data_IF_647965448307
#
_entry.id   IF_647965448307
#
_cell.length_a   1.000
_cell.length_b   1.000
_cell.length_c   1.000
_cell.angle_alpha   90.00
_cell.angle_beta   90.00
_cell.angle_gamma   90.00
#
_symmetry.space_group_name_H-M   'P 1'
#
loop_
_entity.id
_entity.type
_entity.pdbx_description
1 polymer ?
#
# COMPACT_ATOMS: atom_id res chain seq x y z
N UNK A 1 0.49 -9.13 -4.65
CA UNK A 1 1.42 -8.89 -3.73
C UNK A 1 1.04 -9.77 -3.20
N UNK A 2 2.14 -10.61 -2.73
CA UNK A 2 2.45 -11.86 -2.18
C UNK A 2 1.63 -11.61 -0.19
N UNK A 3 1.59 -10.86 0.24
CA UNK A 3 0.63 -10.71 1.21
C UNK A 3 -0.83 -11.27 1.59
N UNK A 4 -0.66 -12.07 1.99
CA UNK A 4 -1.95 -13.08 2.57
C UNK A 4 -2.44 -12.50 3.86
N UNK A 5 -3.86 -12.78 4.05
CA UNK A 5 -4.22 -13.30 5.53
C UNK A 5 -3.77 -13.67 6.65
N UNK A 6 -2.96 -12.94 7.66
CA UNK A 6 -2.43 -13.52 8.75
C UNK A 6 -1.17 -13.08 8.75
N UNK A 7 -0.76 -12.52 7.50
CA UNK A 7 0.94 -12.29 7.67
C UNK A 7 1.09 -10.80 8.25
N UNK A 8 2.13 -10.90 8.97
CA UNK A 8 2.51 -9.95 9.69
C UNK A 8 3.26 -8.73 9.14
N UNK A 9 2.80 -7.48 8.62
CA UNK A 9 3.55 -6.52 8.06
C UNK A 9 4.66 -5.29 8.92
N UNK A 10 5.88 -5.25 8.20
CA UNK A 10 6.94 -4.59 9.44
C UNK A 10 7.02 -3.30 8.43
N UNK A 11 6.51 -2.07 9.04
CA UNK A 11 5.88 -1.08 8.66
C UNK A 11 7.31 0.17 9.30
N UNK A 12 7.66 0.65 8.05
CA UNK A 12 8.20 2.15 8.43
C UNK A 12 8.10 3.27 8.18
N UNK A 13 7.87 3.75 9.10
CA UNK A 13 6.65 5.30 9.42
C UNK A 13 7.43 6.39 8.79
N UNK A 14 9.14 6.71 8.40
CA UNK A 14 9.82 8.10 8.08
C UNK A 14 10.38 7.69 6.84
N UNK A 15 9.43 7.02 5.46
CA UNK A 15 10.02 6.94 4.42
C UNK A 15 9.07 7.77 3.59
N UNK A 16 9.38 8.61 2.80
CA UNK A 16 8.64 8.66 1.67
C UNK A 16 8.46 7.85 0.46
N UNK A 17 7.41 7.22 0.01
CA UNK A 17 7.04 6.15 -0.57
C UNK A 17 8.18 6.52 -2.20
N UNK A 18 8.47 5.25 -2.51
CA UNK A 18 9.15 5.15 -3.67
C UNK A 18 8.14 4.71 -4.48
N UNK A 19 8.57 4.99 -6.09
CA UNK A 19 7.37 4.10 -6.76
C UNK A 19 7.41 2.62 -7.02
N UNK A 20 6.72 2.30 -6.61
CA UNK A 20 6.14 0.51 -6.53
C UNK A 20 6.37 -0.07 -5.00
N UNK A 21 6.90 1.19 -4.09
CA UNK A 21 6.72 0.50 -2.67
C UNK A 21 5.33 0.10 -2.10
N UNK A 22 5.62 -0.81 -1.20
CA UNK A 22 3.84 -1.62 -0.61
C UNK A 22 3.40 -0.37 0.89
N UNK A 23 2.49 0.30 0.46
CA UNK A 23 2.30 1.44 1.35
C UNK A 23 1.35 1.23 2.63
N UNK A 24 1.46 0.98 3.49
CA UNK A 24 0.28 1.23 4.40
C UNK A 24 -0.25 2.60 4.45
N UNK A 25 -1.67 2.76 3.39
CA UNK A 25 -2.52 3.81 3.46
C UNK A 25 -3.77 4.20 4.20
N UNK A 26 -4.10 4.84 4.29
CA UNK A 26 -6.01 5.08 4.68
C UNK A 26 -6.39 6.29 4.01
N UNK A 27 -7.33 5.49 2.60
CA UNK A 27 -8.21 5.99 1.97
C UNK A 27 -9.79 6.37 2.21
N UNK A 28 -9.82 7.39 1.98
CA UNK A 28 -11.25 7.36 1.89
C UNK A 28 -12.09 7.03 3.30
N UNK A 29 -11.42 6.69 4.57
CA UNK A 29 -11.56 6.46 5.94
C UNK A 29 -11.48 4.53 6.06
N UNK A 30 -11.10 4.53 4.92
CA UNK A 30 -10.63 2.64 5.09
C UNK A 30 -9.03 2.47 5.18
N UNK A 31 -8.39 1.45 5.79
CA UNK A 31 -7.14 1.04 5.87
C UNK A 31 -7.03 -0.05 4.69
N UNK A 32 -5.75 0.37 3.98
CA UNK A 32 -5.20 -0.43 2.91
C UNK A 32 -4.11 -0.90 2.98
N UNK A 33 -3.30 -1.76 1.86
CA UNK A 33 -2.10 -1.91 1.58
C UNK A 33 -2.03 -2.16 0.21
N UNK A 34 -1.52 -1.10 -0.18
CA UNK A 34 -1.34 -0.61 -1.88
C UNK A 34 0.09 -0.87 -2.65
N UNK A 35 0.46 -0.54 -3.34
CA UNK A 35 1.71 -0.02 -4.43
C UNK A 35 1.76 1.00 -4.47
N UNK A 36 2.15 1.92 -4.13
CA UNK A 36 2.47 3.28 -4.64
C UNK A 36 3.23 3.73 -5.80
N UNK A 37 2.18 4.49 -6.56
CA UNK A 37 2.83 4.78 -7.86
C UNK A 37 2.37 6.53 -7.84
N UNK A 38 2.77 6.93 -9.27
CA UNK A 38 2.88 8.79 -9.57
C UNK A 38 2.69 8.16 -10.79
N UNK A 39 1.73 8.61 -11.31
CA UNK A 39 1.20 8.72 -12.90
C UNK A 39 0.92 10.19 -13.20
N UNK A 40 1.26 10.83 -14.11
CA UNK A 40 1.30 12.34 -14.49
C UNK A 40 1.19 13.21 -13.24
N UNK A 41 2.18 12.87 -12.14
CA UNK A 41 2.27 14.03 -11.27
C UNK A 41 1.36 13.13 -10.18
N UNK A 42 -0.15 12.49 -10.24
CA UNK A 42 -0.93 12.69 -9.37
C UNK A 42 0.01 11.19 -8.35
N UNK A 43 -0.98 10.97 -7.06
CA UNK A 43 -0.57 9.76 -6.36
C UNK A 43 -1.59 8.65 -6.55
N UNK A 44 -1.26 7.68 -6.84
CA UNK A 44 -1.94 6.51 -7.45
C UNK A 44 -1.53 5.50 -7.12
N UNK A 45 -2.78 4.50 -6.45
CA UNK A 45 -2.45 2.99 -5.27
C UNK A 45 -3.06 2.17 -6.01
N UNK A 46 -2.13 1.60 -6.69
CA UNK A 46 -2.16 0.45 -7.66
C UNK A 46 -2.23 -1.23 -6.95
N UNK A 47 -3.55 -1.66 -7.20
CA UNK A 47 -3.84 -2.75 -6.05
C UNK A 47 -2.79 -4.10 -6.97
N UNK A 48 -2.27 -4.53 -6.21
CA UNK A 48 -1.62 -5.44 -6.30
C UNK A 48 -2.12 -6.86 -6.89
N UNK A 49 -3.23 -6.84 -7.18
CA UNK A 49 -4.21 -7.85 -7.79
C UNK A 49 -4.62 -7.41 -9.28
N UNK A 50 -4.19 -7.79 -10.75
CA UNK A 50 -5.25 -7.18 -11.82
C UNK A 50 -6.47 -7.16 -12.16
N UNK A 51 -6.85 -7.95 -11.24
CA UNK A 51 -8.49 -7.81 -11.73
C UNK A 51 -8.79 -6.75 -10.90
N UNK A 52 -8.32 -5.91 -10.29
CA UNK A 52 -9.08 -4.52 -9.24
C UNK A 52 -8.00 -3.40 -10.19
N UNK A 53 -9.09 -2.45 -10.46
CA UNK A 53 -8.85 -1.25 -10.64
C UNK A 53 -7.94 -0.52 -10.03
N UNK A 54 -6.72 0.64 -10.66
CA UNK A 54 -5.97 1.05 -9.59
C UNK A 54 -6.88 2.37 -9.09
N UNK A 55 -6.82 2.60 -7.90
CA UNK A 55 -7.39 3.44 -6.91
C UNK A 55 -6.42 4.73 -6.91
N UNK A 56 -7.39 6.02 -7.59
CA UNK A 56 -7.33 7.54 -7.40
C UNK A 56 -8.07 7.81 -6.46
N UNK A 57 -7.13 7.97 -4.76
CA UNK A 57 -8.16 8.70 -3.58
C UNK A 57 -8.76 9.88 -3.93
N UNK A 58 -10.10 10.26 -3.62
CA UNK A 58 -11.01 10.97 -4.01
C UNK A 58 -11.25 12.14 -2.75
N UNK A 59 -10.97 11.90 -1.37
CA UNK A 59 -11.66 12.77 -0.57
C UNK A 59 -9.52 12.69 0.32
N UNK A 60 -9.84 11.50 0.28
CA UNK A 60 -8.67 11.94 1.84
C UNK A 60 -7.48 10.46 1.36
N UNK A 61 -6.35 10.66 1.28
CA UNK A 61 -5.13 9.89 1.11
C UNK A 61 -4.11 10.00 2.17
N UNK A 62 -3.89 9.63 3.39
CA UNK A 62 -3.19 9.02 4.61
C UNK A 62 -2.15 8.11 4.32
N UNK A 63 -0.97 8.03 4.20
CA UNK A 63 0.08 7.41 3.83
C UNK A 63 1.00 7.23 5.60
N UNK A 64 0.98 6.26 6.10
CA UNK A 64 1.17 6.15 6.86
C UNK A 64 3.00 5.59 7.34
N UNK A 65 3.40 4.90 6.23
CA UNK A 65 4.85 3.67 6.27
C UNK A 65 4.63 3.13 4.85
N UNK A 66 5.83 3.06 4.45
CA UNK A 66 6.21 1.65 3.68
C UNK A 66 6.65 0.47 4.74
N UNK A 67 5.79 -0.42 3.97
CA UNK A 67 6.07 -1.56 4.26
C UNK A 67 7.94 -2.62 3.38
N UNK A 68 8.43 -2.68 4.46
CA UNK A 68 9.79 -3.18 4.69
C UNK A 68 9.69 -4.58 4.54
N UNK A 69 8.93 -5.55 4.76
CA UNK A 69 8.83 -7.16 5.22
C UNK A 69 7.73 -7.64 5.54
N UNK A 70 7.36 -8.73 5.09
CA UNK A 70 6.21 -9.56 5.63
C UNK A 70 7.50 -10.95 6.32
N UNK A 71 6.27 -11.21 7.89
CA UNK A 71 6.57 -12.23 8.14
C UNK A 71 5.45 -12.97 8.41
N UNK A 72 5.46 -14.32 7.69
CA UNK A 72 4.33 -14.93 7.07
C UNK A 72 4.59 -16.42 8.71
N UNK A 73 4.09 -16.93 9.83
CA UNK A 73 3.84 -18.13 10.41
C UNK A 73 3.47 -19.38 9.79
N UNK A 74 4.31 -20.37 9.22
CA UNK A 74 3.86 -21.41 8.97
C UNK A 74 3.31 -22.33 10.68
N UNK A 75 2.57 -22.94 10.48
CA UNK A 75 2.28 -24.70 11.56
C UNK A 75 2.84 -25.57 11.50
#
# INVERSE_FOLDING_TARGET
AGVLPGDMAIIERSGNPRESDIVLARVDGEWTLKRWSRINGKVVLVPANPAYPIIEPKEELTVYGVVRGIVRKYQ
#
